data_IF_112611370159
#
_entry.id   IF_112611370159
#
_cell.length_a   1.000
_cell.length_b   1.000
_cell.length_c   1.000
_cell.angle_alpha   90.00
_cell.angle_beta   90.00
_cell.angle_gamma   90.00
#
_symmetry.space_group_name_H-M   'P 1'
#
loop_
_entity.id
_entity.type
_entity.pdbx_description
1 polymer ?
#
# COMPACT_ATOMS: atom_id res chain seq x y z
N UNK A 1 -43.52 -38.86 -32.48
CA UNK A 1 -43.03 -36.78 -32.43
C UNK A 1 -42.06 -37.25 -31.09
N UNK A 2 -41.16 -36.82 -30.69
CA UNK A 2 -39.99 -37.55 -29.91
C UNK A 2 -40.21 -36.48 -28.55
N UNK A 3 -40.29 -37.65 -27.32
CA UNK A 3 -39.55 -37.13 -26.24
C UNK A 3 -39.39 -36.08 -25.63
N UNK A 4 -39.67 -35.52 -24.22
CA UNK A 4 -38.98 -34.92 -23.57
C UNK A 4 -39.30 -35.33 -22.09
N UNK A 5 -38.50 -36.59 -21.29
CA UNK A 5 -38.55 -37.06 -20.12
C UNK A 5 -37.74 -35.82 -18.80
N UNK A 6 -37.91 -36.36 -17.75
CA UNK A 6 -37.19 -36.32 -16.29
C UNK A 6 -36.91 -34.12 -16.04
N UNK A 7 -38.76 -34.02 -15.01
CA UNK A 7 -37.95 -34.13 -14.05
C UNK A 7 -37.94 -34.49 -12.81
N UNK A 8 -36.83 -34.69 -12.34
CA UNK A 8 -36.37 -35.16 -11.04
C UNK A 8 -34.86 -34.58 -10.15
N UNK A 9 -35.59 -34.25 -8.98
CA UNK A 9 -35.34 -33.77 -7.81
C UNK A 9 -33.54 -34.63 -8.01
N UNK A 10 -32.63 -33.86 -7.28
CA UNK A 10 -31.48 -34.55 -6.65
C UNK A 10 -30.95 -33.70 -5.79
N UNK A 11 -31.27 -33.60 -4.96
CA UNK A 11 -30.98 -33.82 -2.94
C UNK A 11 -28.92 -34.39 -3.52
N UNK A 12 -28.17 -33.65 -3.36
CA UNK A 12 -26.86 -33.86 -3.33
C UNK A 12 -26.13 -32.88 -1.73
N UNK A 13 -25.49 -34.45 -1.18
CA UNK A 13 -25.37 -33.87 0.30
C UNK A 13 -24.04 -33.13 1.14
N UNK A 14 -23.82 -32.20 1.85
CA UNK A 14 -23.21 -31.89 2.45
C UNK A 14 -21.83 -32.49 2.52
N UNK A 15 -20.26 -32.80 1.74
CA UNK A 15 -19.66 -33.56 1.78
C UNK A 15 -18.84 -32.01 2.19
N UNK A 16 -18.24 -32.58 3.71
CA UNK A 16 -17.25 -31.25 4.62
C UNK A 16 -15.76 -32.09 4.47
N UNK A 17 -14.65 -31.44 3.32
CA UNK A 17 -13.33 -32.59 3.62
C UNK A 17 -12.89 -32.34 4.91
N UNK A 18 -12.86 -33.23 5.91
CA UNK A 18 -12.27 -33.22 6.86
C UNK A 18 -10.66 -33.83 6.18
N UNK A 19 -9.57 -32.14 6.35
CA UNK A 19 -8.50 -32.59 5.98
C UNK A 19 -7.32 -33.04 7.49
N UNK A 20 -7.32 -34.29 7.64
CA UNK A 20 -5.87 -34.37 8.42
C UNK A 20 -5.09 -34.36 7.40
N UNK A 21 -3.50 -33.08 8.02
CA UNK A 21 -2.12 -33.69 7.53
C UNK A 21 -1.62 -33.61 8.88
N UNK A 22 -0.89 -34.59 8.40
CA UNK A 22 0.21 -35.11 9.93
C UNK A 22 0.96 -34.74 10.37
N UNK A 23 1.86 -34.55 11.77
CA UNK A 23 2.74 -33.66 12.16
C UNK A 23 4.22 -34.01 11.65
N UNK A 24 4.56 -33.23 11.10
CA UNK A 24 6.52 -33.26 10.69
C UNK A 24 6.48 -32.14 11.21
N UNK A 25 7.76 -32.49 12.12
CA UNK A 25 8.39 -31.59 12.99
C UNK A 25 9.70 -30.49 12.26
N UNK A 26 8.95 -29.19 12.61
CA UNK A 26 11.04 -28.52 12.10
C UNK A 26 10.52 -27.53 13.08
N UNK A 27 11.06 -27.63 13.79
CA UNK A 27 12.01 -26.73 15.11
C UNK A 27 12.27 -25.15 14.46
N UNK A 28 11.43 -24.17 14.72
CA UNK A 28 11.86 -23.05 14.92
C UNK A 28 11.52 -22.81 16.57
N UNK A 29 12.72 -21.85 16.76
CA UNK A 29 12.43 -21.56 18.38
C UNK A 29 11.40 -20.57 18.89
N UNK A 30 11.10 -21.17 19.87
CA UNK A 30 9.27 -19.88 20.07
C UNK A 30 9.90 -18.97 21.08
N UNK A 31 9.47 -18.03 20.27
CA UNK A 31 8.93 -16.76 21.09
C UNK A 31 7.90 -16.80 21.21
N UNK A 32 7.10 -16.76 22.37
CA UNK A 32 5.53 -17.37 22.85
C UNK A 32 5.12 -15.58 22.87
N UNK A 33 4.39 -15.41 21.71
CA UNK A 33 3.87 -13.66 22.08
C UNK A 33 1.91 -14.83 22.10
N UNK A 34 1.51 -15.03 23.93
CA UNK A 34 0.25 -15.02 23.41
C UNK A 34 -0.69 -14.61 23.25
N UNK A 35 -1.42 -15.43 22.35
CA UNK A 35 -2.86 -14.80 21.74
C UNK A 35 -3.86 -14.75 22.68
N UNK A 36 -4.07 -13.04 23.07
CA UNK A 36 -5.50 -12.87 23.94
C UNK A 36 -6.01 -12.47 22.96
N UNK A 37 -7.11 -12.76 22.52
CA UNK A 37 -8.80 -12.59 22.13
C UNK A 37 -9.13 -11.96 22.84
N UNK A 38 -9.01 -10.95 23.85
CA UNK A 38 -10.19 -9.77 24.31
C UNK A 38 -11.35 -9.64 23.23
N UNK A 39 -12.93 -9.85 24.16
CA UNK A 39 -13.99 -9.52 22.77
C UNK A 39 -14.22 -8.28 22.63
N UNK A 40 -14.44 -8.07 20.88
CA UNK A 40 -15.39 -6.58 20.32
C UNK A 40 -14.49 -5.34 20.52
N UNK A 41 -13.12 -5.26 21.00
CA UNK A 41 -12.54 -3.65 20.46
C UNK A 41 -12.85 -3.32 19.48
N UNK A 42 -13.87 -1.68 19.20
CA UNK A 42 -13.15 -1.54 17.61
C UNK A 42 -11.55 -1.39 17.31
N UNK A 43 -11.71 -2.14 16.34
CA UNK A 43 -10.26 -2.41 15.40
C UNK A 43 -10.18 -0.88 14.92
N UNK A 44 -9.68 0.09 15.65
CA UNK A 44 -8.97 1.49 15.42
C UNK A 44 -8.42 1.56 14.32
N UNK A 45 -8.97 1.98 12.83
CA UNK A 45 -8.63 1.75 11.43
C UNK A 45 -7.06 2.71 11.62
N UNK A 46 -6.15 2.44 11.67
CA UNK A 46 -4.91 3.01 11.76
C UNK A 46 -4.07 2.10 10.39
N UNK A 47 -3.10 2.79 9.77
CA UNK A 47 -2.25 2.19 9.02
C UNK A 47 -1.17 1.06 9.88
N UNK A 48 -1.36 0.08 9.14
CA UNK A 48 -0.69 -1.47 9.70
C UNK A 48 1.47 -1.50 9.22
N UNK A 49 1.00 -0.76 7.88
CA UNK A 49 2.56 -1.06 7.29
C UNK A 49 4.00 -0.57 8.01
N UNK A 50 4.67 -0.97 7.69
CA UNK A 50 4.93 -2.38 6.40
C UNK A 50 4.51 -3.64 6.84
N UNK A 51 4.27 -3.60 7.97
CA UNK A 51 4.73 -5.18 8.71
C UNK A 51 3.77 -5.84 8.45
N UNK A 52 3.62 -7.49 8.63
CA UNK A 52 3.14 -8.99 8.55
C UNK A 52 1.86 -8.15 9.30
N UNK A 53 0.70 -7.96 8.54
CA UNK A 53 -0.68 -7.86 9.04
C UNK A 53 -1.86 -8.96 8.18
N UNK A 54 -2.85 -9.04 9.63
CA UNK A 54 -4.00 -10.12 8.88
C UNK A 54 -5.33 -9.42 9.52
N UNK A 55 -6.28 -9.13 8.97
CA UNK A 55 -7.34 -8.77 9.22
C UNK A 55 -8.65 -8.78 8.59
N UNK A 56 -9.73 -9.23 9.21
CA UNK A 56 -11.13 -9.45 8.59
C UNK A 56 -11.43 -8.13 7.27
N UNK A 57 -10.73 -8.10 6.17
CA UNK A 57 -10.97 -7.26 5.21
C UNK A 57 -12.27 -6.72 5.07
N UNK A 58 -13.25 -7.35 4.70
CA UNK A 58 -14.72 -7.25 4.40
C UNK A 58 -15.24 -6.59 5.87
N UNK A 59 -15.32 -6.93 7.03
CA UNK A 59 -15.21 -6.35 8.09
C UNK A 59 -14.91 -4.18 8.18
N UNK A 60 -13.52 -4.26 8.08
CA UNK A 60 -12.94 -3.48 8.15
C UNK A 60 -13.34 -2.32 7.09
N UNK A 61 -13.54 -2.63 6.06
CA UNK A 61 -13.96 -2.02 4.85
C UNK A 61 -15.75 -0.88 5.02
N UNK A 62 -16.25 -2.05 5.86
CA UNK A 62 -17.85 -1.66 6.08
C UNK A 62 -17.54 -0.58 7.18
N UNK A 63 -17.04 -1.09 8.13
CA UNK A 63 -16.60 0.13 9.52
C UNK A 63 -16.21 0.93 9.22
N UNK A 64 -14.87 1.18 7.92
CA UNK A 64 -14.98 2.40 7.62
C UNK A 64 -15.57 3.77 7.19
N UNK A 65 -15.78 4.89 8.00
CA UNK A 65 -16.56 5.77 7.52
C UNK A 65 -15.82 7.43 6.82
N UNK A 66 -14.42 7.41 6.50
CA UNK A 66 -14.09 8.19 6.45
C UNK A 66 -13.93 8.23 5.01
N UNK A 67 -13.73 9.24 4.01
CA UNK A 67 -13.19 9.15 2.36
C UNK A 67 -12.93 8.29 1.81
N UNK A 68 -11.11 8.19 2.45
CA UNK A 68 -10.26 7.20 2.56
C UNK A 68 -9.43 7.29 3.94
N UNK A 69 -9.25 6.47 3.99
CA UNK A 69 -8.29 5.73 5.79
C UNK A 69 -7.02 4.65 4.95
N UNK A 70 -5.90 5.00 4.98
CA UNK A 70 -4.58 3.55 5.19
C UNK A 70 -4.73 3.23 5.88
N UNK A 71 -5.14 1.86 5.93
CA UNK A 71 -4.85 0.52 6.08
C UNK A 71 -3.46 0.17 6.63
N UNK A 72 -2.63 0.02 5.66
CA UNK A 72 -1.50 -0.15 5.32
C UNK A 72 -0.89 0.03 4.22
N UNK A 73 0.58 0.69 4.28
CA UNK A 73 1.23 1.22 3.12
C UNK A 73 2.74 0.30 3.65
N UNK A 74 2.72 -0.17 2.23
CA UNK A 74 4.81 -1.33 1.90
C UNK A 74 5.44 0.10 1.06
N UNK A 75 6.57 -0.85 0.69
CA UNK A 75 7.03 -0.06 -0.62
C UNK A 75 6.99 -0.61 -1.65
N UNK A 76 6.02 -1.45 -2.11
CA UNK A 76 5.64 -2.04 -3.23
C UNK A 76 4.05 -2.07 -3.88
N UNK A 77 3.16 -1.52 -2.38
CA UNK A 77 1.91 -1.60 -2.62
C UNK A 77 1.77 -0.96 -1.52
N UNK A 78 0.27 -0.15 -1.66
CA UNK A 78 -0.65 0.25 -0.35
C UNK A 78 -2.21 -0.21 -0.85
N UNK A 79 -2.91 -0.27 0.58
CA UNK A 79 -4.27 -0.69 1.11
C UNK A 79 -4.82 0.66 1.06
N UNK A 80 -5.90 1.07 0.68
CA UNK A 80 -6.81 2.08 1.55
C UNK A 80 -8.62 1.45 1.74
N UNK A 81 -9.30 1.94 3.01
CA UNK A 81 -10.56 1.80 2.75
C UNK A 81 -11.00 3.31 2.47
N UNK A 82 -12.35 3.24 1.95
CA UNK A 82 -13.22 4.05 1.42
C UNK A 82 -14.71 4.06 1.47
N UNK A 83 -15.58 5.26 1.90
CA UNK A 83 -17.01 4.90 1.99
C UNK A 83 -17.26 6.51 1.60
N UNK A 84 -17.51 6.19 0.00
CA UNK A 84 -18.59 6.97 -0.47
C UNK A 84 -20.04 7.52 -0.51
N UNK A 85 -20.52 8.25 0.21
CA UNK A 85 -21.93 8.80 0.39
C UNK A 85 -22.50 8.68 -0.55
N UNK A 86 -23.83 8.71 -0.72
CA UNK A 86 -24.92 8.33 -1.80
C UNK A 86 -24.32 9.81 -2.92
N UNK A 87 -24.38 9.48 -3.98
CA UNK A 87 -24.08 10.26 -5.18
C UNK A 87 -22.36 10.80 -5.00
N UNK A 88 -22.20 10.86 -3.93
CA UNK A 88 -20.68 10.92 -3.82
C UNK A 88 -19.49 10.07 -5.18
N UNK A 89 -18.23 10.96 -5.47
CA UNK A 89 -17.89 9.89 -6.49
C UNK A 89 -16.61 9.83 -5.86
N UNK A 90 -15.43 9.48 -6.09
CA UNK A 90 -13.90 9.64 -5.91
C UNK A 90 -13.47 10.70 -6.53
N UNK A 91 -13.81 11.14 -7.77
CA UNK A 91 -13.20 12.44 -8.34
C UNK A 91 -12.43 11.36 -9.73
N UNK A 92 -12.93 12.23 -10.99
CA UNK A 92 -11.86 12.06 -12.24
C UNK A 92 -10.28 12.23 -12.19
N UNK A 93 -9.72 11.15 -12.14
CA UNK A 93 -8.22 10.97 -11.80
C UNK A 93 -7.50 10.06 -12.68
N UNK A 94 -6.52 10.09 -12.46
CA UNK A 94 -5.39 9.32 -13.56
C UNK A 94 -3.93 9.04 -13.37
N UNK A 95 -3.72 8.08 -12.79
CA UNK A 95 -2.31 7.80 -12.11
C UNK A 95 -1.23 7.04 -13.14
N UNK A 96 -0.25 7.61 -14.17
CA UNK A 96 0.58 7.30 -15.15
C UNK A 96 1.31 6.09 -14.89
N UNK A 97 1.51 5.93 -13.15
CA UNK A 97 2.78 4.97 -12.75
C UNK A 97 2.25 3.85 -11.88
N UNK A 98 0.72 4.35 -11.83
CA UNK A 98 0.39 3.20 -10.18
C UNK A 98 -0.84 2.24 -11.11
N UNK A 99 -0.66 0.96 -10.96
CA UNK A 99 -2.02 0.12 -11.31
C UNK A 99 -3.01 -0.03 -9.95
N UNK A 100 -4.27 -0.12 -9.94
CA UNK A 100 -4.83 0.35 -8.89
C UNK A 100 -6.26 -0.47 -9.28
N UNK A 101 -6.42 -1.40 -7.96
CA UNK A 101 -7.64 -2.51 -7.45
C UNK A 101 -8.41 -2.28 -6.81
N UNK A 102 -9.81 -1.80 -7.19
CA UNK A 102 -11.00 -1.35 -6.57
C UNK A 102 -11.87 -2.85 -5.78
N UNK A 103 -11.96 -3.16 -4.57
CA UNK A 103 -13.11 -4.46 -4.67
C UNK A 103 -14.45 -3.39 -3.48
N UNK A 104 -15.63 -3.56 -4.21
CA UNK A 104 -16.83 -3.08 -3.58
C UNK A 104 -17.02 -4.51 -2.50
N UNK A 105 -17.25 -3.71 -1.05
CA UNK A 105 -18.04 -5.07 0.00
C UNK A 105 -19.09 -4.26 0.17
N UNK A 106 -19.68 -3.31 -0.10
CA UNK A 106 -21.01 -2.82 0.10
C UNK A 106 -21.86 -1.75 -0.39
N UNK A 107 -22.70 -1.67 -1.08
CA UNK A 107 -23.31 -0.45 -2.41
C UNK A 107 -23.84 -1.02 -3.74
N UNK A 108 -23.90 -0.01 -4.53
CA UNK A 108 -23.63 0.12 -5.60
C UNK A 108 -23.66 1.22 -6.58
N UNK A 109 -22.74 0.73 -7.44
CA UNK A 109 -22.29 2.36 -8.15
C UNK A 109 -21.57 2.04 -10.02
N UNK A 110 -21.70 2.59 -10.60
CA UNK A 110 -21.04 3.45 -11.63
C UNK A 110 -19.34 3.62 -12.11
N UNK A 111 -18.76 2.82 -12.72
CA UNK A 111 -17.68 3.12 -12.61
C UNK A 111 -17.27 3.56 -14.32
N UNK A 112 -16.61 4.67 -14.71
CA UNK A 112 -16.38 5.07 -15.58
C UNK A 112 -14.83 5.32 -16.12
N UNK A 113 -14.11 4.56 -17.39
CA UNK A 113 -12.82 4.67 -17.35
C UNK A 113 -12.38 4.72 -18.98
N UNK A 114 -11.38 5.34 -19.29
CA UNK A 114 -11.26 5.61 -20.51
C UNK A 114 -9.48 6.17 -20.88
N UNK A 115 -9.30 6.26 -21.91
CA UNK A 115 -7.85 6.72 -22.23
C UNK A 115 -7.70 8.10 -22.25
N UNK A 116 -8.63 8.87 -22.71
CA UNK A 116 -8.30 10.47 -22.40
C UNK A 116 -9.45 11.19 -21.14
N UNK A 117 -9.50 11.80 -20.39
CA UNK A 117 -10.54 12.94 -19.87
C UNK A 117 -11.76 12.71 -20.05
N UNK A 118 -11.27 13.21 -21.76
CA UNK A 118 -12.59 13.61 -22.10
C UNK A 118 -13.99 12.35 -22.82
N UNK A 119 -12.93 11.45 -22.63
CA UNK A 119 -13.56 10.31 -23.64
C UNK A 119 -13.47 9.05 -22.46
N UNK A 120 -14.40 8.58 -21.73
CA UNK A 120 -15.14 7.64 -20.64
C UNK A 120 -15.70 6.21 -21.11
N UNK A 121 -14.92 5.97 -22.47
CA UNK A 121 -15.55 4.86 -23.17
C UNK A 121 -15.95 4.09 -22.81
N UNK A 122 -15.52 3.27 -21.78
CA UNK A 122 -15.84 1.97 -20.67
C UNK A 122 -16.66 2.74 -19.61
N UNK A 123 -17.77 2.18 -19.42
CA UNK A 123 -19.05 2.19 -18.16
C UNK A 123 -19.81 0.84 -17.68
N UNK A 124 -19.65 0.68 -16.70
CA UNK A 124 -20.31 -0.54 -16.03
C UNK A 124 -20.68 -0.51 -14.55
N UNK A 125 -22.14 -0.65 -14.67
CA UNK A 125 -22.39 -0.72 -12.83
C UNK A 125 -21.81 -1.46 -12.00
N UNK A 126 -21.57 -1.72 -10.66
CA UNK A 126 -20.77 -2.43 -10.06
C UNK A 126 -21.81 -2.45 -8.38
N UNK A 127 -21.54 -3.66 -8.06
CA UNK A 127 -22.49 -3.89 -7.05
C UNK A 127 -21.08 -4.63 -6.23
N UNK A 128 -21.84 -5.13 -4.78
CA UNK A 128 -21.08 -5.59 -3.58
C UNK A 128 -20.73 -7.01 -4.85
N UNK A 129 -19.53 -7.51 -3.85
CA UNK A 129 -18.29 -8.89 -4.77
C UNK A 129 -17.95 -8.26 -6.26
N UNK A 130 -17.87 -6.90 -6.88
CA UNK A 130 -17.38 -6.47 -7.46
C UNK A 130 -15.88 -6.35 -7.41
N UNK A 131 -14.95 -6.32 -8.74
CA UNK A 131 -13.46 -6.24 -8.57
C UNK A 131 -13.62 -4.90 -9.65
N UNK A 132 -12.84 -3.81 -9.62
CA UNK A 132 -12.48 -2.74 -10.88
C UNK A 132 -10.47 -2.93 -10.74
N UNK A 133 -10.59 -3.35 -12.28
CA UNK A 133 -8.58 -3.44 -12.16
C UNK A 133 -8.78 -1.98 -13.27
N UNK A 134 -7.63 -0.96 -12.79
CA UNK A 134 -7.50 -0.07 -13.36
C UNK A 134 -6.05 0.34 -13.67
N UNK A 135 -5.61 -0.06 -15.15
CA UNK A 135 -4.49 0.24 -15.86
C UNK A 135 -3.00 1.31 -15.07
N UNK A 136 -2.38 1.43 -14.98
CA UNK A 136 -1.97 2.55 -15.14
C UNK A 136 -1.71 3.42 -16.30
N UNK A 137 -2.04 4.96 -16.20
CA UNK A 137 -2.23 5.61 -17.44
C UNK A 137 -3.82 5.48 -17.99
N UNK A 138 -4.79 4.91 -17.14
CA UNK A 138 -6.41 4.93 -17.14
C UNK A 138 -6.82 5.99 -16.83
N UNK A 139 -7.72 7.46 -17.22
CA UNK A 139 -9.00 7.89 -16.41
C UNK A 139 -9.67 6.96 -16.22
N UNK A 140 -10.26 7.32 -14.67
CA UNK A 140 -11.29 6.90 -14.32
C UNK A 140 -12.15 7.68 -13.17
N UNK A 141 -13.23 7.07 -13.25
CA UNK A 141 -14.41 7.40 -11.70
C UNK A 141 -14.98 6.31 -11.20
N UNK A 142 -15.51 6.25 -10.17
CA UNK A 142 -16.41 5.86 -9.20
C UNK A 142 -17.45 6.17 -8.68
N UNK A 143 -18.47 6.52 -9.06
CA UNK A 143 -19.71 7.00 -8.57
C UNK A 143 -20.66 6.31 -7.27
N UNK A 144 -21.21 6.86 -6.51
CA UNK A 144 -22.34 5.91 -5.95
C UNK A 144 -23.06 6.11 -6.45
N UNK A 145 -24.30 4.99 -6.96
CA UNK A 145 -25.44 4.94 -7.61
C UNK A 145 -26.68 4.81 -6.70
N UNK A 146 -26.14 4.05 -5.42
CA UNK A 146 -27.08 3.60 -4.50
C UNK A 146 -27.58 4.31 -3.69
N UNK A 147 -28.14 4.27 -2.35
CA UNK A 147 -29.13 5.05 -1.38
C UNK A 147 -28.43 5.16 -0.17
N UNK A 148 -27.11 4.23 0.10
CA UNK A 148 -26.20 3.69 1.14
C UNK A 148 -25.13 4.03 0.76
N UNK A 149 -24.10 4.42 1.77
CA UNK A 149 -23.02 4.70 1.82
C UNK A 149 -22.23 3.15 0.62
N UNK A 150 -21.65 3.34 -0.30
CA UNK A 150 -20.67 2.47 -1.01
C UNK A 150 -19.18 2.44 -0.17
N UNK A 151 -19.14 1.00 0.25
CA UNK A 151 -17.92 0.63 0.85
C UNK A 151 -17.02 -0.20 0.50
N UNK A 152 -15.90 0.22 -0.29
CA UNK A 152 -15.37 -0.50 -0.92
C UNK A 152 -13.57 0.21 -0.37
N UNK A 153 -12.33 -1.17 -0.40
CA UNK A 153 -10.77 -1.13 -0.65
C UNK A 153 -10.46 -0.70 -1.53
N UNK A 154 -9.18 -0.22 -1.55
CA UNK A 154 -8.65 0.21 -2.98
C UNK A 154 -7.09 -0.55 -2.79
N UNK A 155 -6.28 -1.09 -3.62
CA UNK A 155 -4.74 -1.62 -3.69
C UNK A 155 -4.60 -0.76 -4.38
N UNK A 156 -2.92 0.28 -4.24
CA UNK A 156 -2.23 0.86 -5.15
C UNK A 156 -1.20 0.58 -5.42
N UNK A 157 -0.28 -0.12 -6.59
CA UNK A 157 0.76 -0.78 -7.07
C UNK A 157 1.44 0.35 -8.03
N UNK A 158 2.53 0.97 -7.80
CA UNK A 158 3.24 1.41 -6.21
C UNK A 158 1.87 2.29 -5.42
N UNK A 159 2.50 2.51 -3.89
CA UNK A 159 1.82 3.48 -2.80
C UNK A 159 1.40 4.60 -3.50
N UNK A 160 0.19 5.17 -3.13
CA UNK A 160 -0.08 6.63 -4.14
C UNK A 160 -0.47 7.50 -2.75
N UNK A 161 -0.45 7.15 -1.47
CA UNK A 161 -0.88 8.01 -0.52
C UNK A 161 0.08 8.21 0.35
N UNK A 162 0.81 8.56 1.44
CA UNK A 162 1.28 8.63 2.28
C UNK A 162 1.26 7.98 3.60
N UNK A 163 2.22 7.43 4.02
CA UNK A 163 1.48 6.31 5.49
C UNK A 163 0.43 7.21 6.39
N UNK A 164 -0.35 6.71 6.80
CA UNK A 164 -0.89 6.70 7.73
C UNK A 164 -2.22 8.32 7.06
N UNK A 165 -2.63 8.19 6.21
CA UNK A 165 -3.48 9.05 5.54
C UNK A 165 -4.96 8.74 5.85
N UNK A 166 -5.47 9.97 6.39
CA UNK A 166 -6.79 9.85 6.75
C UNK A 166 -7.47 11.04 6.41
N UNK A 167 -8.02 10.66 5.59
CA UNK A 167 -9.64 12.16 4.80
C UNK A 167 -10.66 11.60 5.36
N UNK A 168 -11.48 12.12 6.56
CA UNK A 168 -13.01 12.10 6.73
C UNK A 168 -13.55 12.63 5.59
N UNK A 169 -13.22 13.61 4.81
CA UNK A 169 -14.33 13.95 3.73
C UNK A 169 -13.74 14.27 2.45
N UNK A 170 -14.59 13.76 1.08
CA UNK A 170 -13.95 14.08 0.08
C UNK A 170 -13.40 15.34 0.12
N UNK A 171 -13.61 16.66 0.14
CA UNK A 171 -13.02 17.55 0.50
C UNK A 171 -11.76 17.18 1.37
N UNK A 172 -11.71 17.25 2.49
CA UNK A 172 -10.14 16.87 2.97
C UNK A 172 -9.34 16.26 2.24
N UNK A 173 -9.78 15.40 1.06
CA UNK A 173 -8.97 14.35 -0.53
C UNK A 173 -8.61 15.89 -1.34
N UNK A 174 -9.90 15.94 -1.39
CA UNK A 174 -9.10 16.99 -2.68
C UNK A 174 -8.39 18.03 -2.27
N UNK A 175 -8.34 18.68 -1.17
CA UNK A 175 -7.43 19.73 -0.52
C UNK A 175 -6.01 19.27 -0.69
N UNK A 176 -5.74 18.25 0.01
CA UNK A 176 -4.93 17.15 0.11
C UNK A 176 -4.21 17.24 -1.14
N UNK A 177 -4.89 16.65 -2.55
CA UNK A 177 -4.54 16.41 -3.96
C UNK A 177 -4.28 17.68 -4.83
N UNK A 178 -5.11 18.59 -4.55
CA UNK A 178 -5.14 20.17 -4.65
C UNK A 178 -3.53 20.96 -4.27
N UNK A 179 -3.20 20.52 -2.88
CA UNK A 179 -1.99 20.72 -2.16
C UNK A 179 -0.80 20.08 -3.18
N UNK A 180 -0.84 19.19 -3.51
CA UNK A 180 0.37 18.03 -3.84
C UNK A 180 0.51 18.80 -5.69
N UNK A 181 -0.88 19.17 -6.62
CA UNK A 181 -1.05 19.75 -7.54
C UNK A 181 -0.61 21.12 -7.77
N UNK A 182 -0.46 21.92 -6.46
CA UNK A 182 -0.22 23.32 -6.71
C UNK A 182 0.45 24.13 -6.53
N UNK A 183 2.18 22.34 -6.54
CA UNK A 183 3.34 23.59 -6.32
C UNK A 183 4.01 23.51 -6.86
N UNK A 184 3.73 24.33 -7.98
CA UNK A 184 4.15 25.21 -9.06
C UNK A 184 5.74 25.47 -8.90
N UNK A 185 6.84 24.32 -9.22
CA UNK A 185 8.15 24.01 -8.85
C UNK A 185 8.55 23.15 -8.37
N UNK A 186 8.19 22.56 -7.89
CA UNK A 186 8.91 21.17 -6.84
C UNK A 186 8.50 20.05 -7.34
N UNK A 187 9.62 19.14 -7.99
CA UNK A 187 9.30 17.92 -8.21
C UNK A 187 9.13 16.97 -7.36
N UNK A 188 7.78 16.57 -7.10
CA UNK A 188 7.71 15.53 -6.13
C UNK A 188 7.92 14.05 -6.83
N UNK A 189 9.26 13.84 -5.99
CA UNK A 189 10.05 12.18 -6.30
C UNK A 189 9.18 11.09 -5.52
N UNK A 190 8.39 10.24 -5.69
CA UNK A 190 8.43 9.23 -4.74
C UNK A 190 7.50 10.02 -3.03
N UNK A 191 6.81 10.60 -3.42
CA UNK A 191 5.78 11.53 -2.19
C UNK A 191 6.31 12.01 -1.48
N UNK A 192 7.71 12.87 -1.72
CA UNK A 192 8.43 13.66 -1.24
C UNK A 192 8.81 14.60 -1.98
N UNK A 193 9.43 16.51 -1.84
CA UNK A 193 10.17 17.05 -2.94
C UNK A 193 11.60 16.70 -2.90
N UNK A 194 12.17 17.66 -3.85
CA UNK A 194 13.22 17.23 -3.23
C UNK A 194 14.48 17.89 -2.38
N UNK A 195 14.06 18.70 -1.76
CA UNK A 195 13.92 18.95 -0.71
C UNK A 195 13.75 18.33 1.11
N UNK A 196 12.96 17.87 0.49
CA UNK A 196 12.18 16.66 1.77
C UNK A 196 13.12 15.52 1.43
N UNK A 197 13.68 15.06 0.38
CA UNK A 197 14.70 13.88 0.42
C UNK A 197 15.88 14.51 0.90
N UNK A 198 16.50 15.83 0.37
CA UNK A 198 17.57 16.27 1.44
C UNK A 198 17.39 15.99 2.80
N UNK A 199 16.48 16.86 3.27
CA UNK A 199 15.84 16.80 4.86
C UNK A 199 15.85 14.94 5.17
N UNK A 200 15.24 14.86 4.36
CA UNK A 200 14.96 12.85 5.08
C UNK A 200 16.35 12.18 5.18
N UNK A 201 17.20 12.38 4.33
CA UNK A 201 18.86 11.94 4.19
C UNK A 201 19.89 12.70 4.48
N UNK A 202 19.28 13.63 5.61
CA UNK A 202 20.40 14.45 6.33
C UNK A 202 21.08 13.78 7.26
N UNK A 203 20.30 12.93 8.67
CA UNK A 203 21.32 12.22 8.93
C UNK A 203 22.86 11.53 8.47
N UNK A 204 22.35 10.92 7.50
CA UNK A 204 23.40 10.26 6.82
C UNK A 204 24.24 11.07 6.16
N UNK A 205 24.47 12.25 5.80
CA UNK A 205 25.05 13.84 5.70
C UNK A 205 25.96 13.95 6.64
N UNK A 206 25.40 13.64 7.29
CA UNK A 206 25.69 14.41 9.29
C UNK A 206 27.17 13.42 9.51
N UNK A 207 26.70 12.10 9.64
CA UNK A 207 27.89 10.57 9.63
C UNK A 207 29.18 11.31 9.00
N UNK A 208 28.76 11.51 7.46
CA UNK A 208 29.34 10.91 6.64
C UNK A 208 30.74 12.38 6.70
N UNK A 209 30.43 13.71 7.18
CA UNK A 209 30.53 14.66 7.40
C UNK A 209 31.30 14.44 8.46
N UNK A 210 31.01 13.87 9.88
CA UNK A 210 32.13 13.28 10.72
C UNK A 210 33.24 11.91 10.08
N UNK A 211 33.27 11.36 9.33
CA UNK A 211 34.11 10.70 8.52
C UNK A 211 34.95 11.16 7.95
N UNK A 212 34.75 12.10 7.26
CA UNK A 212 35.69 13.02 6.73
C UNK A 212 36.34 14.02 7.44
N UNK A 213 36.11 14.79 8.80
CA UNK A 213 36.62 14.95 9.90
C UNK A 213 37.94 14.07 10.43
N UNK A 214 37.22 12.82 10.05
CA UNK A 214 38.18 12.17 11.10
C UNK A 214 39.47 11.42 9.92
N UNK A 215 39.49 12.03 8.53
CA UNK A 215 40.07 11.74 8.04
C UNK A 215 40.06 10.33 7.37
N UNK A 216 38.81 9.89 6.63
CA UNK A 216 38.30 8.88 6.39
C UNK A 216 38.58 8.28 5.21
N UNK A 217 39.03 7.58 4.18
CA UNK A 217 39.11 7.67 2.76
C UNK A 217 37.91 8.01 2.28
N UNK A 218 38.38 9.13 1.32
CA UNK A 218 36.81 9.51 0.70
C UNK A 218 36.26 8.75 -0.66
N UNK A 219 37.16 7.48 -1.09
CA UNK A 219 36.49 6.42 -1.40
C UNK A 219 35.81 5.51 -1.04
N UNK A 220 35.92 4.91 0.41
CA UNK A 220 35.39 4.42 1.49
C UNK A 220 34.13 5.62 1.37
N UNK A 221 33.99 6.48 1.70
CA UNK A 221 32.97 7.31 2.51
C UNK A 221 31.67 7.44 1.11
N UNK A 222 32.62 7.24 0.09
CA UNK A 222 31.53 7.87 -1.44
C UNK A 222 31.20 6.01 -0.88
N UNK A 223 31.39 5.55 -1.29
CA UNK A 223 31.09 3.92 -1.43
C UNK A 223 29.82 3.19 -0.36
N UNK A 224 29.79 3.52 0.87
CA UNK A 224 28.92 3.58 2.15
C UNK A 224 27.96 4.32 1.96
N UNK A 225 28.12 5.37 1.38
CA UNK A 225 26.77 6.60 1.19
C UNK A 225 25.97 6.30 -0.10
N UNK A 226 26.68 5.81 -0.91
CA UNK A 226 25.95 5.03 -2.56
C UNK A 226 25.16 3.93 -2.11
N UNK A 227 25.80 3.07 -1.03
CA UNK A 227 24.97 1.72 -0.75
C UNK A 227 24.05 1.98 0.50
N UNK A 228 23.96 2.81 1.46
CA UNK A 228 23.06 3.49 1.94
C UNK A 228 22.12 4.02 1.43
N UNK A 229 22.17 4.71 0.52
CA UNK A 229 21.21 5.55 -0.45
C UNK A 229 20.63 4.46 -1.52
N UNK A 230 21.03 3.81 -1.64
CA UNK A 230 20.26 2.28 -2.34
C UNK A 230 19.32 1.68 -1.53
N UNK A 231 20.04 1.29 0.01
CA UNK A 231 19.15 1.27 0.69
C UNK A 231 17.22 1.77 1.11
N UNK A 232 18.30 3.12 1.20
CA UNK A 232 16.91 4.01 1.78
C UNK A 232 15.85 3.95 0.45
N UNK A 233 16.42 3.83 -0.81
CA UNK A 233 15.65 3.58 -2.33
C UNK A 233 14.51 2.10 -1.69
N UNK A 234 14.77 1.50 -1.48
CA UNK A 234 14.75 0.11 -1.38
C UNK A 234 13.73 0.02 0.26
N UNK A 235 13.71 1.28 0.73
CA UNK A 235 12.70 1.53 2.14
C UNK A 235 13.21 1.71 3.72
N UNK A 236 14.33 1.62 3.35
CA UNK A 236 15.11 1.27 4.94
C UNK A 236 14.85 2.98 5.26
N UNK A 237 15.15 3.26 6.85
CA UNK A 237 15.21 4.75 7.04
C UNK A 237 16.77 4.95 6.94
N UNK A 238 17.33 6.28 7.04
CA UNK A 238 18.55 6.66 7.12
C UNK A 238 19.49 5.90 8.02
N UNK A 239 18.91 5.90 9.19
CA UNK A 239 19.79 4.85 10.47
C UNK A 239 19.70 3.67 9.91
N UNK A 240 18.18 3.33 9.83
CA UNK A 240 18.55 1.38 9.21
C UNK A 240 19.52 1.05 8.31
N UNK A 241 19.43 2.12 7.26
CA UNK A 241 20.81 1.59 6.02
C UNK A 241 22.13 1.86 7.08
N UNK A 242 22.02 3.03 7.54
CA UNK A 242 23.98 3.23 7.94
C UNK A 242 24.07 2.06 9.29
N UNK A 243 23.05 1.53 10.30
CA UNK A 243 23.46 0.77 10.53
C UNK A 243 23.77 -0.97 10.11
N UNK A 244 23.01 -1.03 8.62
CA UNK A 244 23.34 -2.02 8.03
C UNK A 244 24.35 -1.86 7.37
N UNK A 245 24.62 -0.92 6.58
CA UNK A 245 26.31 -0.68 5.86
C UNK A 245 27.21 -0.79 7.16
N UNK A 246 27.16 -0.61 8.52
CA UNK A 246 28.32 -0.01 9.25
C UNK A 246 28.34 -1.83 9.71
N UNK A 247 27.45 -2.43 9.68
CA UNK A 247 27.37 -4.26 9.68
C UNK A 247 27.89 -4.71 8.85
N UNK A 248 27.78 -4.66 7.81
CA UNK A 248 28.37 -5.16 6.79
C UNK A 248 29.99 -4.86 6.16
N UNK A 249 30.29 -3.50 6.71
CA UNK A 249 32.04 -3.81 6.54
C UNK A 249 32.80 -4.42 8.22
N UNK A 250 31.73 -3.89 9.25
CA UNK A 250 32.43 -5.07 10.60
C UNK A 250 32.50 -5.77 10.35
N UNK A 251 31.28 -7.03 9.90
CA UNK A 251 31.66 -8.12 9.46
C UNK A 251 32.39 -8.60 8.48
N UNK A 252 32.52 -8.04 7.30
CA UNK A 252 33.65 -8.14 6.51
C UNK A 252 32.44 -8.95 5.05
N UNK A 253 31.30 -8.91 5.68
CA UNK A 253 29.97 -9.11 4.24
C UNK A 253 30.51 -8.32 3.18
N UNK A 254 30.96 -7.23 3.38
CA UNK A 254 31.18 -6.29 2.11
C UNK A 254 32.67 -6.08 2.00
N UNK A 255 33.69 -7.33 0.99
CA UNK A 255 34.86 -7.18 1.13
C UNK A 255 35.37 -6.24 -0.03
N UNK A 256 35.09 -5.19 -0.24
CA UNK A 256 34.97 -4.17 -0.96
C UNK A 256 35.08 -2.94 0.06
N UNK A 257 34.43 -2.63 0.95
CA UNK A 257 34.23 -1.82 1.57
C UNK A 257 35.16 -1.92 2.50
N UNK A 258 35.77 -2.98 3.39
CA UNK A 258 36.88 -3.28 4.10
C UNK A 258 38.57 -2.56 3.56
N UNK A 259 38.12 -3.27 2.06
CA UNK A 259 39.60 -2.67 1.46
C UNK A 259 39.70 -1.05 0.85
N UNK A 260 38.43 -0.48 1.02
CA UNK A 260 38.32 1.02 0.60
C UNK A 260 38.83 1.46 2.05
N UNK A 261 38.44 1.25 3.00
CA UNK A 261 38.75 1.54 4.22
C UNK A 261 40.03 1.92 4.59
N UNK A 262 40.96 0.83 4.36
CA UNK A 262 42.51 0.56 4.53
C UNK A 262 43.65 1.21 3.50
N UNK A 263 42.67 1.49 1.77
CA UNK A 263 43.50 2.73 1.54
C UNK A 263 43.79 3.84 2.02
#
# INVERSE_FOLDING_TARGET
>A
MYNDPYMNAYQYPNYVPKYHYYNQSINWTHHHINGYYPGRSSNMLTDYGPNPFVININEATKQNNTFRTALWTGAQFQITLMSLNPGEDIGLEMHPDVDQFLRLEQGRGIVQMGKTKDNLSFQRYVYDDSAIVIPAGTWHNLTNTGSTPLKLYSIYAPPNHPFGTVHVTKTDAMAAEEGQSHINGNTVIFGRTPDDWIRYTEFLVNEGLEDVKRGINVTHILQEFILMGVLVGKGYSPEKAYETVEEWERTGESKLLQQSKNM
#
